data_IF_967836752588
#
_entry.id   IF_967836752588
#
_cell.length_a   1.000
_cell.length_b   1.000
_cell.length_c   1.000
_cell.angle_alpha   90.00
_cell.angle_beta   90.00
_cell.angle_gamma   90.00
#
_symmetry.space_group_name_H-M   'P 1'
#
loop_
_entity.id
_entity.type
_entity.pdbx_description
1 polymer ?
#
# COMPACT_ATOMS: atom_id res chain seq x y z
N UNK A 1 1.25 -18.40 -8.71
CA UNK A 1 1.51 -19.41 -9.97
C UNK A 1 -0.07 -20.30 -9.97
N UNK A 2 -0.77 -19.68 -11.22
CA UNK A 2 -2.05 -20.34 -11.29
C UNK A 2 -2.69 -22.02 -11.84
N UNK A 3 -3.25 -22.77 -11.78
CA UNK A 3 -3.88 -23.77 -12.15
C UNK A 3 -4.81 -23.87 -12.48
N UNK A 4 -4.99 -24.94 -13.70
CA UNK A 4 -6.42 -24.91 -14.39
C UNK A 4 -6.60 -26.37 -14.31
N UNK A 5 -7.76 -26.58 -14.13
CA UNK A 5 -8.24 -28.05 -14.13
C UNK A 5 -9.77 -28.23 -14.81
N UNK A 6 -9.43 -29.75 -15.10
CA UNK A 6 -11.19 -30.09 -16.52
C UNK A 6 -11.63 -30.39 -15.67
N UNK A 7 -13.34 -30.39 -15.74
CA UNK A 7 -14.60 -30.34 -15.05
C UNK A 7 -14.69 -29.70 -13.86
N UNK A 8 -16.31 -29.20 -14.30
CA UNK A 8 -17.36 -28.57 -12.48
C UNK A 8 -16.00 -27.68 -12.40
N UNK A 9 -16.12 -25.90 -12.69
CA UNK A 9 -15.19 -25.31 -11.80
C UNK A 9 -15.11 -25.28 -10.30
N UNK A 10 -13.80 -25.20 -9.79
CA UNK A 10 -13.68 -25.37 -8.47
C UNK A 10 -12.13 -24.65 -8.41
N UNK A 11 -12.14 -23.46 -8.39
CA UNK A 11 -11.02 -22.84 -7.75
C UNK A 11 -10.27 -23.10 -6.55
N UNK A 12 -9.12 -23.51 -6.37
CA UNK A 12 -8.13 -23.99 -5.33
C UNK A 12 -6.90 -23.05 -5.02
N UNK A 13 -6.96 -22.25 -3.82
CA UNK A 13 -5.28 -21.95 -3.51
C UNK A 13 -4.40 -22.93 -2.52
N UNK A 14 -3.62 -22.65 -3.21
CA UNK A 14 -2.35 -23.72 -1.94
C UNK A 14 -0.98 -22.91 -1.72
N UNK A 15 -0.73 -23.40 -0.18
CA UNK A 15 0.38 -22.57 -0.25
C UNK A 15 1.83 -23.50 -0.12
N UNK A 16 2.73 -23.43 -0.32
CA UNK A 16 3.99 -24.02 -0.42
C UNK A 16 5.01 -24.03 0.51
N UNK A 17 5.60 -25.12 0.87
CA UNK A 17 6.40 -24.96 2.43
C UNK A 17 8.13 -23.92 1.63
N UNK A 18 9.08 -23.35 2.50
CA UNK A 18 10.25 -22.93 2.51
C UNK A 18 11.17 -23.95 1.94
N UNK A 19 10.85 -24.77 2.02
CA UNK A 19 11.68 -26.25 1.98
C UNK A 19 10.76 -27.08 0.53
N UNK A 20 11.21 -27.08 -0.56
CA UNK A 20 10.41 -27.70 -1.36
C UNK A 20 10.01 -29.45 -1.25
N UNK A 21 8.72 -29.11 -1.21
CA UNK A 21 8.15 -29.85 -0.42
C UNK A 21 6.11 -30.24 -0.72
N UNK A 22 5.51 -31.50 -0.15
CA UNK A 22 3.94 -31.19 -0.59
C UNK A 22 3.21 -29.95 -0.17
N UNK A 23 2.22 -29.93 -0.33
CA UNK A 23 1.47 -28.90 0.14
C UNK A 23 1.06 -28.35 1.86
N UNK A 24 1.62 -27.50 1.97
CA UNK A 24 1.34 -26.80 3.72
C UNK A 24 -0.19 -27.61 4.21
N UNK A 25 0.19 -28.78 4.68
CA UNK A 25 -0.67 -29.59 5.55
C UNK A 25 -1.78 -28.24 6.30
N UNK A 26 -1.02 -27.34 7.35
CA UNK A 26 -1.44 -26.37 8.03
C UNK A 26 -2.39 -25.52 7.36
N UNK A 27 -2.28 -25.28 5.80
CA UNK A 27 -2.58 -24.32 5.36
C UNK A 27 -4.48 -25.42 4.43
N UNK A 28 -5.23 -24.82 5.02
CA UNK A 28 -6.93 -25.57 4.91
C UNK A 28 -7.05 -26.75 4.89
N UNK A 29 -7.21 -27.74 3.91
CA UNK A 29 -7.48 -29.57 4.02
C UNK A 29 -5.97 -29.78 3.31
N UNK A 30 -5.64 -29.96 3.85
CA UNK A 30 -4.24 -31.06 3.20
C UNK A 30 -3.83 -30.16 2.14
N UNK A 31 -3.46 -28.55 2.87
CA UNK A 31 -2.66 -27.42 2.06
C UNK A 31 -3.51 -27.09 1.06
N UNK A 32 -5.01 -27.13 0.56
CA UNK A 32 -5.84 -26.56 -0.30
C UNK A 32 -7.15 -25.98 0.52
N UNK A 33 -7.47 -25.03 -0.34
CA UNK A 33 -8.66 -24.54 0.30
C UNK A 33 -9.03 -24.65 -0.98
N UNK A 34 -10.64 -24.72 -0.99
CA UNK A 34 -11.29 -24.86 -1.83
C UNK A 34 -13.08 -23.72 -1.87
N UNK A 35 -12.76 -22.88 -3.12
CA UNK A 35 -13.68 -22.00 -3.06
C UNK A 35 -14.84 -22.54 -3.65
N UNK A 36 -16.14 -22.09 -3.44
CA UNK A 36 -17.39 -22.17 -4.03
C UNK A 36 -17.36 -22.22 -5.61
N UNK A 37 -17.99 -23.35 -6.19
CA UNK A 37 -17.78 -23.66 -7.90
C UNK A 37 -17.74 -22.94 -9.07
N UNK A 38 -17.58 -22.21 -8.54
CA UNK A 38 -18.43 -20.91 -9.19
C UNK A 38 -17.73 -19.70 -9.98
N UNK A 39 -16.19 -19.57 -9.29
CA UNK A 39 -15.87 -18.54 -9.11
C UNK A 39 -14.43 -17.97 -10.06
N UNK A 40 -14.13 -17.63 -11.05
CA UNK A 40 -12.76 -17.32 -11.80
C UNK A 40 -11.89 -16.77 -10.70
N UNK A 41 -10.84 -17.02 -10.63
CA UNK A 41 -10.04 -15.89 -9.70
C UNK A 41 -8.79 -15.35 -10.57
N UNK A 42 -9.40 -13.78 -10.89
CA UNK A 42 -8.07 -12.95 -11.28
C UNK A 42 -6.76 -12.73 -10.76
N UNK A 43 -7.02 -12.42 -9.88
CA UNK A 43 -5.67 -12.06 -8.63
C UNK A 43 -5.96 -12.68 -7.03
N UNK A 44 -4.67 -12.74 -6.80
CA UNK A 44 -4.36 -13.05 -5.43
C UNK A 44 -3.26 -12.24 -4.69
N UNK A 45 -3.60 -11.53 -3.95
CA UNK A 45 -3.13 -10.31 -3.19
C UNK A 45 -2.46 -11.19 -1.57
N UNK A 46 -1.62 -11.19 -0.82
CA UNK A 46 -0.82 -11.47 0.82
C UNK A 46 -1.32 -10.17 1.39
N UNK A 47 -1.79 -9.97 2.13
CA UNK A 47 -1.74 -8.35 2.99
C UNK A 47 -0.55 -9.10 4.09
N UNK A 48 0.03 -8.12 4.54
CA UNK A 48 1.19 -7.75 5.65
C UNK A 48 1.13 -8.31 6.93
N UNK A 49 -0.41 -8.89 7.37
CA UNK A 49 -0.46 -9.66 8.50
C UNK A 49 -0.65 -11.21 8.06
N UNK A 50 -0.02 -11.58 6.87
CA UNK A 50 -0.45 -12.54 5.95
C UNK A 50 -1.39 -13.64 5.80
N UNK A 51 -2.77 -12.36 6.22
CA UNK A 51 -4.34 -12.89 5.28
C UNK A 51 -4.12 -13.20 3.30
N UNK A 52 -4.99 -13.71 3.16
CA UNK A 52 -4.63 -13.78 1.70
C UNK A 52 -5.92 -12.96 1.04
N UNK A 53 -5.66 -11.87 0.35
CA UNK A 53 -6.73 -11.35 -0.44
C UNK A 53 -7.19 -12.30 -1.82
N UNK A 54 -8.36 -12.49 -2.54
CA UNK A 54 -8.71 -13.09 -3.08
C UNK A 54 -9.57 -12.22 -3.79
N UNK A 55 -9.02 -11.76 -5.59
CA UNK A 55 -10.01 -10.94 -6.19
C UNK A 55 -10.66 -11.70 -7.46
N UNK A 56 -12.01 -12.30 -8.05
CA UNK A 56 -12.50 -12.84 -8.97
C UNK A 56 -13.96 -12.60 -9.62
N UNK A 57 -13.98 -13.20 -10.74
CA UNK A 57 -15.57 -12.82 -11.20
C UNK A 57 -16.55 -13.78 -10.65
N UNK A 58 -17.45 -13.14 -10.23
CA UNK A 58 -18.84 -14.07 -9.76
C UNK A 58 -19.75 -14.55 -11.02
N UNK A 59 -19.78 -16.16 -11.10
CA UNK A 59 -20.85 -16.48 -12.00
C UNK A 59 -21.76 -15.59 -13.13
N UNK A 60 -21.99 -14.84 -12.39
CA UNK A 60 -23.19 -14.45 -12.76
C UNK A 60 -22.79 -12.82 -13.14
N UNK A 61 -21.68 -12.11 -13.34
CA UNK A 61 -20.74 -11.14 -13.79
C UNK A 61 -20.81 -10.31 -12.09
N UNK A 62 -19.55 -9.23 -12.47
CA UNK A 62 -19.23 -8.89 -10.93
C UNK A 62 -18.38 -8.92 -10.31
N UNK A 63 -17.05 -8.69 -9.50
CA UNK A 63 -16.57 -8.75 -8.23
C UNK A 63 -16.76 -9.42 -7.42
N UNK A 64 -16.08 -10.89 -7.37
CA UNK A 64 -16.06 -11.50 -6.04
C UNK A 64 -15.11 -11.60 -5.63
N UNK A 65 -15.00 -11.01 -4.20
CA UNK A 65 -13.41 -10.85 -3.11
C UNK A 65 -13.74 -11.86 -2.40
N UNK A 66 -13.00 -12.66 -1.63
CA UNK A 66 -12.85 -13.25 -0.48
C UNK A 66 -11.28 -13.20 -0.09
N UNK A 67 -11.13 -12.93 1.51
CA UNK A 67 -10.22 -13.20 2.38
C UNK A 67 -9.88 -14.45 3.21
N UNK A 68 -9.10 -14.83 3.34
CA UNK A 68 -8.51 -16.07 4.22
C UNK A 68 -7.52 -15.58 5.08
N UNK A 69 -7.64 -16.06 6.01
CA UNK A 69 -6.94 -16.05 6.82
C UNK A 69 -5.27 -17.11 6.80
N UNK A 70 -4.33 -16.54 7.28
CA UNK A 70 -2.87 -17.22 7.00
C UNK A 70 -2.80 -18.95 7.16
N UNK A 71 -4.14 -19.67 7.79
CA UNK A 71 -4.04 -21.01 7.69
C UNK A 71 -5.00 -21.08 6.67
N UNK A 72 -5.60 -20.90 5.73
CA UNK A 72 -6.50 -20.90 5.12
C UNK A 72 -8.08 -21.21 5.30
N UNK A 73 -8.36 -20.79 6.28
CA UNK A 73 -9.60 -20.26 6.79
C UNK A 73 -10.19 -19.19 6.12
N UNK A 74 -11.25 -19.06 6.34
CA UNK A 74 -12.07 -17.86 5.95
C UNK A 74 -12.50 -16.91 7.14
N UNK A 75 -11.71 -15.28 6.87
CA UNK A 75 -11.54 -14.14 7.92
C UNK A 75 -13.06 -13.63 7.65
N UNK A 76 -13.96 -14.29 8.69
CA UNK A 76 -15.45 -13.77 9.19
C UNK A 76 -15.59 -12.24 9.43
N UNK A 77 -14.56 -11.48 9.31
CA UNK A 77 -14.36 -9.80 9.22
C UNK A 77 -14.35 -9.20 8.58
N UNK A 78 -14.21 -10.03 7.28
CA UNK A 78 -14.36 -9.32 5.77
C UNK A 78 -15.78 -10.19 4.65
N UNK A 79 -16.55 -8.49 4.79
CA UNK A 79 -17.64 -8.98 3.92
C UNK A 79 -18.44 -10.05 4.95
N UNK A 80 -19.27 -10.90 4.57
CA UNK A 80 -20.08 -12.18 5.32
C UNK A 80 -19.64 -13.52 5.02
N UNK A 81 -19.06 -13.89 6.25
CA UNK A 81 -18.16 -15.45 5.91
C UNK A 81 -17.13 -15.48 5.50
N UNK A 82 -15.98 -13.98 4.97
CA UNK A 82 -15.20 -13.50 4.42
C UNK A 82 -15.34 -13.83 2.85
N UNK A 83 -16.55 -13.38 2.31
CA UNK A 83 -16.67 -13.27 1.05
C UNK A 83 -17.24 -12.04 0.85
N UNK A 84 -17.53 -11.54 -0.39
CA UNK A 84 -18.46 -10.65 -1.14
C UNK A 84 -18.42 -10.71 -2.49
N UNK A 85 -19.65 -10.07 -2.61
CA UNK A 85 -19.95 -9.43 -4.25
C UNK A 85 -20.29 -8.65 -4.47
N UNK A 86 -19.83 -8.18 -5.66
CA UNK A 86 -20.19 -6.85 -5.83
C UNK A 86 -21.19 -6.64 -7.23
N UNK A 87 -22.26 -6.40 -7.55
CA UNK A 87 -22.58 -6.12 -9.19
C UNK A 87 -20.92 -5.58 -10.29
N UNK A 88 -21.01 -6.41 -11.22
CA UNK A 88 -20.72 -5.23 -12.59
C UNK A 88 -21.72 -6.41 -13.89
N UNK A 89 -22.55 -5.39 -14.25
CA UNK A 89 -23.53 -6.20 -15.10
C UNK A 89 -21.86 -6.35 -16.39
N UNK A 90 -22.33 -7.18 -16.93
CA UNK A 90 -21.69 -7.73 -18.11
C UNK A 90 -19.47 -7.78 -17.83
N UNK A 91 -19.52 -7.16 -16.70
CA UNK A 91 -17.86 -7.03 -16.51
C UNK A 91 -17.09 -7.98 -15.63
N UNK A 92 -15.86 -7.94 -15.61
CA UNK A 92 -14.89 -8.75 -14.97
C UNK A 92 -14.14 -7.98 -14.23
N UNK A 93 -13.32 -8.49 -13.02
CA UNK A 93 -12.13 -7.58 -12.68
C UNK A 93 -11.14 -8.44 -13.30
N UNK A 94 -10.29 -7.35 -13.91
CA UNK A 94 -9.22 -7.67 -14.36
C UNK A 94 -7.70 -8.04 -13.57
N UNK A 95 -7.43 -6.82 -12.41
CA UNK A 95 -6.06 -6.33 -12.27
C UNK A 95 -6.58 -6.08 -10.73
N UNK A 96 -5.67 -5.84 -9.60
CA UNK A 96 -5.77 -5.84 -8.21
C UNK A 96 -4.92 -5.37 -7.70
N UNK A 97 -4.80 -4.39 -6.49
CA UNK A 97 -3.19 -4.37 -5.84
C UNK A 97 -3.88 -3.81 -4.21
N UNK A 98 -2.99 -3.82 -3.36
CA UNK A 98 -3.38 -3.28 -1.98
C UNK A 98 -3.14 -2.09 -1.99
N UNK A 99 -3.79 -1.35 -1.48
CA UNK A 99 -3.72 0.35 -0.75
C UNK A 99 -2.77 -0.01 0.80
N UNK A 100 -2.45 1.10 1.36
CA UNK A 100 -2.39 1.60 2.44
C UNK A 100 -3.82 1.08 3.23
N UNK A 101 -3.57 1.00 4.97
CA UNK A 101 -4.63 0.50 5.56
C UNK A 101 -5.69 -1.29 4.95
N UNK A 102 -4.59 -1.83 4.39
CA UNK A 102 -5.30 -3.02 3.76
C UNK A 102 -7.02 -2.98 2.94
N UNK A 103 -6.92 -1.52 2.22
CA UNK A 103 -7.73 -1.28 1.07
C UNK A 103 -7.38 -2.35 -0.15
N UNK A 104 -8.13 -1.86 -0.60
CA UNK A 104 -8.48 -3.10 -2.54
C UNK A 104 -8.66 -2.01 -3.00
N UNK A 105 -7.71 -2.23 -4.48
CA UNK A 105 -8.52 -0.85 -6.09
C UNK A 105 -8.10 -2.16 -6.66
N UNK A 106 -9.46 -2.56 -7.34
CA UNK A 106 -9.57 -3.69 -8.28
C UNK A 106 -9.66 -2.48 -10.01
N UNK A 107 -8.84 -2.97 -10.68
CA UNK A 107 -9.62 -2.45 -11.76
C UNK A 107 -10.63 -3.88 -12.81
N UNK A 108 -11.41 -3.07 -13.61
CA UNK A 108 -12.73 -3.99 -14.04
C UNK A 108 -13.07 -3.39 -15.39
N UNK A 109 -13.33 -3.67 -16.37
CA UNK A 109 -13.41 -3.78 -17.29
C UNK A 109 -15.10 -4.57 -17.53
N UNK A 110 -16.15 -3.60 -18.23
CA UNK A 110 -17.45 -4.11 -18.50
C UNK A 110 -17.59 -3.63 -19.79
N UNK A 111 -18.71 -4.71 -20.28
CA UNK A 111 -18.96 -4.23 -21.79
C UNK A 111 -20.31 -2.69 -21.88
N UNK A 112 -19.90 -2.00 -22.55
CA UNK A 112 -21.27 -1.40 -22.55
C UNK A 112 -21.38 -0.68 -23.93
N UNK A 113 -22.62 -0.56 -24.60
CA UNK A 113 -22.82 -0.38 -25.95
C UNK A 113 -21.90 -0.39 -26.89
N UNK A 114 -21.39 -1.38 -26.95
CA UNK A 114 -20.36 -2.00 -27.76
C UNK A 114 -18.98 -1.65 -27.67
N UNK A 115 -18.67 -1.19 -26.80
CA UNK A 115 -17.37 -0.86 -26.41
C UNK A 115 -16.78 -1.65 -24.78
N UNK A 116 -15.35 -1.77 -24.69
CA UNK A 116 -15.17 -2.12 -23.02
C UNK A 116 -14.83 -0.41 -22.35
N UNK A 117 -15.41 -0.75 -20.97
CA UNK A 117 -15.48 0.50 -20.56
C UNK A 117 -14.16 0.27 -19.33
N UNK A 118 -13.16 0.77 -18.96
CA UNK A 118 -12.36 0.78 -17.83
C UNK A 118 -13.25 1.08 -16.05
N UNK A 119 -13.04 0.28 -15.32
CA UNK A 119 -13.03 0.90 -13.98
C UNK A 119 -12.53 0.60 -12.86
N UNK A 120 -11.99 2.05 -12.28
CA UNK A 120 -11.18 1.57 -10.65
C UNK A 120 -12.56 1.43 -9.81
N UNK A 121 -12.31 0.44 -8.99
CA UNK A 121 -12.93 0.21 -7.85
C UNK A 121 -12.27 0.28 -6.50
N UNK A 122 -12.51 1.11 -5.56
CA UNK A 122 -11.86 0.76 -4.10
C UNK A 122 -12.43 0.27 -3.33
N UNK A 123 -12.36 -0.52 -2.83
CA UNK A 123 -12.95 -1.28 -1.76
C UNK A 123 -12.25 -0.92 -0.38
N UNK A 124 -12.62 -1.42 0.61
CA UNK A 124 -12.32 -0.96 2.23
C UNK A 124 -11.48 -2.44 2.72
N UNK A 125 -10.92 -1.86 3.99
CA UNK A 125 -10.21 -3.37 4.62
C UNK A 125 -11.50 -4.53 5.01
N UNK A 126 -12.69 -3.75 5.04
CA UNK A 126 -13.52 -4.47 5.00
C UNK A 126 -14.69 -5.72 4.08
N UNK A 127 -13.72 -5.06 2.92
CA UNK A 127 -14.29 -5.22 1.27
C UNK A 127 -15.56 -4.75 0.72
N UNK A 128 -16.73 -3.48 1.66
CA UNK A 128 -17.54 -2.83 1.26
C UNK A 128 -16.38 -1.71 0.36
N UNK A 129 -17.39 -1.12 -1.03
CA UNK A 129 -16.81 -0.17 -1.88
C UNK A 129 -16.80 0.91 -1.05
N UNK A 130 -15.52 1.57 -1.01
CA UNK A 130 -14.97 2.97 -0.25
C UNK A 130 -15.49 4.29 -0.70
N UNK A 131 -16.66 5.00 -0.56
CA UNK A 131 -17.65 5.87 -1.11
C UNK A 131 -16.60 7.26 -0.82
N UNK A 132 -15.44 7.09 -0.40
CA UNK A 132 -14.82 8.45 -0.68
C UNK A 132 -13.85 8.93 -1.64
N UNK A 133 -14.32 7.40 -2.35
CA UNK A 133 -13.65 7.46 -3.71
C UNK A 133 -14.10 7.02 -5.14
N UNK A 134 -14.13 8.37 -5.85
CA UNK A 134 -14.76 8.44 -7.26
C UNK A 134 -16.18 8.81 -6.55
N UNK A 135 -17.28 8.25 -7.47
CA UNK A 135 -18.58 8.34 -7.25
C UNK A 135 -18.62 6.75 -6.56
N UNK A 136 -19.49 6.51 -5.41
CA UNK A 136 -19.76 5.44 -4.73
C UNK A 136 -18.50 4.28 -4.41
N UNK A 137 -17.27 4.64 -4.40
CA UNK A 137 -16.29 3.72 -4.51
C UNK A 137 -15.69 2.93 -6.30
N UNK A 138 -16.30 3.90 -7.06
CA UNK A 138 -15.61 3.62 -8.63
C UNK A 138 -15.31 5.15 -9.61
N UNK A 139 -14.21 4.71 -9.95
CA UNK A 139 -14.08 5.97 -11.07
C UNK A 139 -14.54 4.94 -12.46
N UNK A 140 -15.15 5.61 -13.55
CA UNK A 140 -14.67 5.13 -14.96
C UNK A 140 -13.79 5.86 -15.58
N UNK A 141 -12.89 5.40 -16.00
CA UNK A 141 -11.97 5.55 -17.04
C UNK A 141 -12.13 5.96 -18.34
N UNK A 142 -11.81 6.81 -19.16
CA UNK A 142 -11.66 7.15 -20.56
C UNK A 142 -10.18 6.96 -20.81
N UNK A 143 -9.77 5.51 -21.34
CA UNK A 143 -9.20 4.78 -22.20
C UNK A 143 -8.83 5.40 -23.34
N UNK A 144 -9.67 5.78 -23.92
CA UNK A 144 -10.06 5.16 -25.32
C UNK A 144 -10.88 3.64 -25.45
N UNK A 145 -11.29 3.55 -26.56
CA UNK A 145 -12.45 1.69 -26.53
C UNK A 145 -11.27 0.74 -26.47
N UNK A 146 -11.85 0.22 -25.96
CA UNK A 146 -11.39 -1.17 -25.51
C UNK A 146 -9.64 -1.87 -24.86
N UNK A 147 -9.54 -1.47 -24.05
CA UNK A 147 -8.36 -1.13 -23.23
C UNK A 147 -9.27 -2.45 -22.09
N UNK A 148 -8.07 -3.41 -22.55
CA UNK A 148 -8.73 -4.30 -20.83
C UNK A 148 -7.01 -4.41 -20.15
N UNK A 149 -7.27 -3.48 -18.81
CA UNK A 149 -6.38 -4.13 -18.20
C UNK A 149 -5.65 -5.42 -18.01
N UNK A 150 -4.39 -5.21 -17.28
CA UNK A 150 -3.60 -6.67 -17.45
C UNK A 150 -3.10 -6.33 -15.42
N UNK A 151 -2.41 -5.41 -15.65
CA UNK A 151 -1.75 -4.74 -14.33
C UNK A 151 -1.53 -4.04 -13.75
N UNK A 152 -2.19 -3.53 -12.29
CA UNK A 152 -2.39 -2.56 -11.82
C UNK A 152 -1.45 -2.58 -11.13
N UNK A 153 0.14 -1.57 -10.56
CA UNK A 153 0.62 -1.48 -9.75
C UNK A 153 1.13 0.04 -9.12
N UNK A 154 1.22 -0.35 -7.67
CA UNK A 154 1.49 1.13 -6.72
C UNK A 154 3.33 1.59 -7.06
N UNK A 155 3.15 2.74 -6.21
CA UNK A 155 4.03 3.66 -5.52
C UNK A 155 3.90 4.13 -4.57
N UNK A 156 4.68 4.25 -3.72
CA UNK A 156 5.23 4.86 -2.20
C UNK A 156 4.22 5.60 -1.84
N UNK A 157 4.11 6.67 -2.90
CA UNK A 157 2.79 8.10 -2.68
C UNK A 157 1.62 7.29 -2.73
N UNK A 158 1.23 6.31 -3.09
CA UNK A 158 -0.49 6.04 -3.31
C UNK A 158 -0.70 6.49 -4.59
N UNK A 159 0.19 6.80 -6.28
CA UNK A 159 0.05 6.87 -7.10
C UNK A 159 -0.07 5.47 -7.62
N UNK A 160 -0.59 5.26 -9.06
CA UNK A 160 -0.74 4.01 -9.33
C UNK A 160 -0.79 4.19 -10.91
N UNK A 161 -0.11 3.05 -11.67
CA UNK A 161 0.31 2.78 -13.39
C UNK A 161 -1.21 2.04 -13.63
N UNK A 162 -1.66 2.03 -14.27
CA UNK A 162 -2.66 0.66 -14.68
C UNK A 162 -1.74 0.34 -16.43
N UNK A 163 -1.84 -0.93 -16.62
CA UNK A 163 -1.47 -0.84 -17.86
C UNK A 163 -1.86 -1.95 -18.55
N UNK A 164 -2.11 -2.12 -19.85
CA UNK A 164 -2.85 -3.43 -20.03
C UNK A 164 -2.94 -3.11 -21.78
N UNK A 165 -3.57 -4.45 -22.44
CA UNK A 165 -3.82 -4.84 -23.89
C UNK A 165 -4.94 -3.59 -24.66
N UNK A 166 -4.69 -3.04 -25.41
CA UNK A 166 -5.74 -2.90 -26.66
C UNK A 166 -6.55 -3.81 -27.70
N UNK A 167 -7.61 -4.11 -27.51
CA UNK A 167 -8.03 -5.79 -27.98
C UNK A 167 -7.93 -5.56 -29.41
N UNK A 168 -8.41 -4.35 -30.28
CA UNK A 168 -8.66 -3.90 -31.59
C UNK A 168 -8.07 -2.52 -31.83
N UNK A 169 -6.85 -2.06 -31.24
CA UNK A 169 -5.84 -1.20 -32.03
C UNK A 169 -4.67 -1.20 -31.97
N UNK A 170 -3.87 -0.97 -32.61
CA UNK A 170 -2.22 -0.89 -32.46
C UNK A 170 -1.46 -0.63 -31.41
N UNK A 171 -2.11 0.11 -30.70
CA UNK A 171 -1.34 1.15 -29.27
C UNK A 171 -1.91 0.46 -28.14
N UNK A 172 -1.36 -0.09 -27.21
CA UNK A 172 -1.36 -0.08 -25.82
C UNK A 172 -0.84 0.98 -25.05
N UNK A 173 -1.53 1.70 -24.40
CA UNK A 173 -1.09 2.92 -23.39
C UNK A 173 -0.82 2.11 -21.77
N UNK A 174 0.05 3.50 -21.22
CA UNK A 174 0.58 3.00 -20.05
C UNK A 174 -0.38 4.63 -19.40
N UNK A 175 -1.12 4.00 -18.48
CA UNK A 175 -1.85 5.29 -17.56
C UNK A 175 -1.30 5.72 -16.26
N UNK A 176 -1.09 6.59 -15.78
CA UNK A 176 -0.91 7.33 -14.78
C UNK A 176 -2.19 7.47 -13.84
N UNK A 177 -2.07 7.65 -12.63
CA UNK A 177 -3.34 8.15 -11.49
C UNK A 177 -2.40 8.41 -10.05
N UNK A 178 -3.25 10.03 -9.95
CA UNK A 178 -2.63 10.08 -8.72
C UNK A 178 -3.27 9.15 -7.55
N UNK A 179 -3.04 9.89 -6.56
CA UNK A 179 -3.23 9.09 -5.11
C UNK A 179 -5.34 8.97 -5.06
N UNK A 180 -5.70 9.71 -5.49
CA UNK A 180 -7.42 10.08 -5.41
C UNK A 180 -7.93 9.78 -6.56
N UNK A 181 -7.17 8.80 -7.52
CA UNK A 181 -8.01 7.75 -8.77
C UNK A 181 -8.18 8.95 -9.90
N UNK A 182 -7.85 10.06 -10.44
CA UNK A 182 -7.37 10.99 -11.09
C UNK A 182 -6.60 10.76 -11.85
N UNK A 183 -6.47 11.16 -13.37
CA UNK A 183 -5.87 10.71 -14.03
C UNK A 183 -4.31 11.75 -13.57
N UNK A 184 -2.86 10.90 -13.57
CA UNK A 184 -1.96 11.96 -13.25
C UNK A 184 -1.78 13.04 -14.47
N UNK A 185 -1.87 14.67 -14.63
CA UNK A 185 -1.71 15.63 -15.97
C UNK A 185 -0.01 15.50 -16.17
N UNK A 186 0.93 15.19 -15.38
CA UNK A 186 2.01 15.72 -15.08
C UNK A 186 2.88 14.46 -16.20
N UNK A 187 2.10 13.34 -16.29
CA UNK A 187 2.42 11.78 -17.06
C UNK A 187 1.67 11.84 -18.73
N UNK A 188 2.91 12.33 -20.13
CA UNK A 188 2.58 11.93 -21.07
C UNK A 188 1.43 13.12 -21.30
N UNK A 189 -0.09 12.73 -22.24
CA UNK A 189 -0.85 13.58 -22.62
C UNK A 189 -2.33 13.33 -21.80
N UNK A 190 -1.89 13.98 -20.63
CA UNK A 190 -3.32 13.99 -19.85
C UNK A 190 -2.88 12.82 -18.73
N UNK A 191 -1.91 12.35 -18.46
CA UNK A 191 -2.20 11.05 -17.95
C UNK A 191 -1.75 10.17 -18.76
N UNK A 192 -1.62 10.02 -19.74
CA UNK A 192 -1.52 8.75 -20.82
C UNK A 192 -0.57 8.70 -21.88
N UNK A 193 0.64 7.80 -21.57
CA UNK A 193 1.25 7.59 -23.12
C UNK A 193 1.40 6.33 -23.70
N UNK A 194 1.28 6.47 -25.16
CA UNK A 194 1.32 5.15 -25.77
C UNK A 194 2.60 4.51 -25.73
N UNK A 195 2.66 2.90 -25.97
CA UNK A 195 3.36 2.25 -25.74
C UNK A 195 3.55 1.65 -27.81
N UNK A 196 4.64 1.76 -28.70
CA UNK A 196 4.32 1.31 -30.14
C UNK A 196 5.74 0.53 -30.25
N UNK A 197 5.92 -0.47 -30.14
CA UNK A 197 6.83 -1.41 -30.48
C UNK A 197 6.61 -2.51 -31.88
N UNK A 198 5.55 -2.32 -32.19
CA UNK A 198 5.17 -3.59 -33.75
C UNK A 198 3.51 -2.51 -35.00
N UNK A 199 3.08 -3.78 -35.20
CA UNK A 199 1.61 -3.52 -35.60
C UNK A 199 0.53 -3.81 -34.36
N UNK A 200 0.83 -4.47 -33.27
CA UNK A 200 0.02 -4.80 -31.91
C UNK A 200 1.16 -4.84 -30.97
N UNK A 201 0.77 -3.71 -29.40
CA UNK A 201 1.97 -4.01 -28.75
C UNK A 201 0.69 -4.59 -27.36
N UNK A 202 0.99 -5.33 -26.77
CA UNK A 202 0.02 -5.73 -25.00
C UNK A 202 1.02 -5.76 -24.22
N UNK A 203 0.71 -4.55 -22.99
CA UNK A 203 1.10 -4.63 -21.70
C UNK A 203 0.76 -5.55 -20.94
N UNK A 204 1.44 -6.69 -20.05
CA UNK A 204 0.96 -7.56 -19.65
C UNK A 204 0.88 -7.40 -18.09
N UNK A 205 2.18 -6.82 -17.58
CA UNK A 205 2.97 -6.40 -16.44
C UNK A 205 3.92 -5.00 -16.25
N UNK A 206 3.96 -4.45 -15.14
CA UNK A 206 4.68 -3.12 -14.84
C UNK A 206 5.18 -3.28 -13.75
N UNK A 207 6.66 -2.50 -13.37
CA UNK A 207 6.66 -1.87 -11.97
C UNK A 207 7.51 -0.86 -11.76
N UNK A 208 7.13 -0.25 -10.17
CA UNK A 208 7.94 1.28 -10.20
C UNK A 208 9.21 0.84 -9.57
N UNK A 209 10.32 1.66 -10.40
CA UNK A 209 11.32 1.64 -9.48
C UNK A 209 11.64 3.01 -9.42
N UNK A 210 11.32 3.81 -8.40
CA UNK A 210 11.86 5.02 -8.08
C UNK A 210 10.75 6.01 -9.26
N UNK A 211 11.05 6.79 -9.80
CA UNK A 211 10.31 8.55 -10.83
C UNK A 211 10.20 6.85 -12.16
N UNK A 212 10.58 5.81 -11.98
CA UNK A 212 10.49 5.11 -13.52
C UNK A 212 9.66 4.16 -13.36
N UNK A 213 8.73 3.62 -14.02
CA UNK A 213 7.96 2.90 -14.40
C UNK A 213 8.30 1.61 -15.80
N UNK A 214 8.82 0.37 -15.33
CA UNK A 214 9.36 -0.26 -16.47
C UNK A 214 7.49 -0.88 -16.95
N UNK A 215 7.81 -1.04 -18.11
CA UNK A 215 6.66 -2.05 -18.52
C UNK A 215 7.19 -3.17 -19.45
N UNK A 216 6.38 -4.44 -19.79
CA UNK A 216 6.37 -5.81 -20.32
C UNK A 216 5.37 -6.27 -20.41
N UNK A 217 6.04 -6.82 -21.70
CA UNK A 217 4.80 -7.97 -22.60
C UNK A 217 5.00 -8.04 -24.20
N UNK A 218 4.43 -7.75 -25.19
CA UNK A 218 4.56 -8.29 -26.04
C UNK A 218 4.36 -7.02 -27.56
N UNK A 219 5.02 -7.68 -28.32
CA UNK A 219 4.76 -6.79 -29.81
C UNK A 219 4.57 -7.98 -30.83
N UNK A 220 4.09 -7.28 -31.44
CA UNK A 220 3.42 -8.31 -33.28
C UNK A 220 4.30 -7.86 -34.44
N UNK A 221 4.91 -8.17 -35.32
CA UNK A 221 5.50 -8.06 -36.68
C UNK A 221 4.79 -8.94 -37.20
N UNK A 222 3.83 -8.89 -37.74
CA UNK A 222 3.04 -9.74 -38.88
C UNK A 222 2.93 -10.64 -38.14
N UNK A 223 3.26 -11.81 -38.98
CA UNK A 223 3.06 -13.42 -37.78
C UNK A 223 3.89 -13.32 -36.37
N UNK A 224 4.96 -12.80 -36.15
CA UNK A 224 5.42 -12.94 -35.55
C UNK A 224 5.50 -12.20 -33.99
N UNK A 225 5.58 -12.81 -32.65
CA UNK A 225 5.23 -12.28 -31.34
C UNK A 225 6.77 -11.93 -30.39
N UNK A 226 7.30 -10.51 -30.49
CA UNK A 226 8.54 -10.63 -29.96
C UNK A 226 8.18 -10.24 -28.26
N UNK A 227 9.20 -10.32 -26.98
CA UNK A 227 9.22 -9.70 -26.35
C UNK A 227 9.57 -8.25 -26.24
N UNK A 228 8.27 -7.66 -25.21
CA UNK A 228 8.79 -6.26 -25.40
C UNK A 228 8.98 -5.72 -23.98
N UNK A 229 9.98 -4.68 -23.92
CA UNK A 229 10.40 -3.85 -22.30
C UNK A 229 10.64 -2.45 -22.97
N UNK A 230 9.82 -1.63 -21.90
CA UNK A 230 9.97 0.13 -21.84
C UNK A 230 10.05 0.24 -20.40
N UNK A 231 10.53 1.42 -20.66
CA UNK A 231 10.88 2.14 -19.24
C UNK A 231 10.21 3.62 -19.64
N UNK A 232 9.74 4.41 -18.88
CA UNK A 232 8.63 5.54 -18.64
C UNK A 232 9.21 6.24 -17.65
N UNK A 233 9.61 7.47 -17.75
CA UNK A 233 9.99 8.51 -16.79
C UNK A 233 8.64 8.82 -16.62
N UNK A 234 8.27 9.12 -15.25
CA UNK A 234 6.84 8.88 -14.76
C UNK A 234 6.66 10.57 -14.35
N UNK A 235 7.95 11.48 -14.23
CA UNK A 235 7.64 13.07 -13.88
C UNK A 235 7.28 12.65 -12.47
N UNK A 236 7.18 12.02 -11.60
CA UNK A 236 7.04 11.48 -10.50
C UNK A 236 7.81 12.51 -9.63
N UNK A 237 7.78 13.59 -9.25
CA UNK A 237 8.53 14.16 -8.19
C UNK A 237 8.94 13.23 -6.94
N UNK A 238 10.56 13.49 -6.35
CA UNK A 238 11.29 12.68 -5.30
C UNK A 238 10.07 13.32 -3.86
N UNK A 239 9.87 11.96 -3.27
CA UNK A 239 9.21 12.38 -1.90
C UNK A 239 9.75 12.23 -1.12
N UNK A 240 9.63 13.37 0.21
CA UNK A 240 9.96 13.17 1.89
C UNK A 240 9.03 12.47 2.80
N UNK A 241 9.23 11.25 3.35
CA UNK A 241 8.73 10.76 4.41
C UNK A 241 9.51 10.06 5.52
N UNK A 242 8.94 10.28 6.71
CA UNK A 242 9.25 9.64 7.73
C UNK A 242 9.38 8.24 7.38
N UNK A 243 10.48 7.55 8.35
CA UNK A 243 9.93 5.76 7.79
C UNK A 243 11.09 5.48 9.51
N UNK A 244 9.89 5.15 10.05
CA UNK A 244 8.65 4.81 10.42
C UNK A 244 8.00 6.09 10.68
N UNK A 245 6.75 6.22 10.32
CA UNK A 245 6.13 7.29 10.68
C UNK A 245 5.73 7.62 11.96
N UNK A 246 6.13 6.38 12.85
CA UNK A 246 5.89 6.52 14.67
C UNK A 246 6.67 5.57 15.01
N UNK A 247 6.76 6.28 16.61
CA UNK A 247 8.00 5.33 17.55
C UNK A 247 7.56 5.75 18.96
N UNK A 248 7.70 4.66 20.27
CA UNK A 248 7.50 4.73 21.49
C UNK A 248 8.74 4.69 22.45
N UNK A 249 8.96 5.13 22.82
CA UNK A 249 10.72 5.27 23.57
C UNK A 249 10.35 5.17 25.05
N UNK A 250 10.74 4.54 26.04
CA UNK A 250 10.92 5.21 27.32
C UNK A 250 12.23 6.52 27.72
N UNK A 251 11.41 7.27 28.66
CA UNK A 251 11.88 8.75 28.93
C UNK A 251 13.36 8.50 29.08
N UNK A 252 13.84 7.32 30.22
CA UNK A 252 14.86 7.05 30.41
C UNK A 252 15.61 6.83 28.79
N UNK A 253 15.71 6.77 27.96
CA UNK A 253 16.42 6.61 26.86
C UNK A 253 16.71 8.40 25.91
N UNK A 254 18.11 8.42 26.24
CA UNK A 254 18.65 9.72 26.32
C UNK A 254 18.30 10.51 25.17
N UNK A 255 18.17 9.54 23.81
CA UNK A 255 17.58 10.88 22.51
C UNK A 255 16.70 9.36 21.93
N UNK A 256 15.07 10.03 20.90
CA UNK A 256 15.18 9.51 19.88
C UNK A 256 15.43 10.02 18.86
N UNK A 257 16.46 9.15 17.64
CA UNK A 257 16.41 9.16 16.28
C UNK A 257 15.34 8.61 15.21
N UNK A 258 14.74 10.07 14.66
CA UNK A 258 13.49 9.82 13.53
C UNK A 258 14.61 9.75 12.34
N UNK A 259 13.87 8.98 11.58
CA UNK A 259 14.55 8.75 10.26
C UNK A 259 13.52 9.27 9.25
N UNK A 260 14.51 10.50 7.93
CA UNK A 260 13.47 10.87 7.66
C UNK A 260 14.25 10.65 5.98
N UNK A 261 13.12 10.03 5.12
CA UNK A 261 13.81 9.41 3.75
C UNK A 261 13.24 10.02 2.44
N UNK A 262 14.28 10.19 1.25
CA UNK A 262 14.15 10.17 0.21
C UNK A 262 13.78 9.13 -0.52
N UNK A 263 12.51 9.04 -1.46
CA UNK A 263 11.95 7.72 -2.34
C UNK A 263 13.08 7.60 -3.33
N UNK A 264 14.05 8.30 -3.25
CA UNK A 264 15.19 8.21 -4.56
C UNK A 264 16.00 9.32 -4.30
N UNK A 265 17.58 9.15 -4.99
CA UNK A 265 18.27 9.73 -5.01
C UNK A 265 18.26 11.03 -5.55
N UNK A 266 18.52 12.45 -5.27
CA UNK A 266 18.58 13.86 -6.23
C UNK A 266 19.70 13.89 -6.50
N UNK A 267 20.44 14.29 -7.82
CA UNK A 267 21.41 15.18 -8.43
C UNK A 267 21.40 16.52 -8.24
N UNK A 268 20.72 17.13 -7.09
CA UNK A 268 20.62 18.25 -6.69
C UNK A 268 20.22 17.84 -5.08
N UNK A 269 20.53 19.37 -4.38
CA UNK A 269 20.18 19.32 -2.91
C UNK A 269 18.89 19.24 -2.86
N UNK A 270 18.24 18.41 -1.74
CA UNK A 270 16.93 18.52 -1.22
C UNK A 270 16.29 18.98 0.01
N UNK A 271 16.13 20.05 0.26
CA UNK A 271 15.85 20.38 1.74
C UNK A 271 13.61 20.24 1.87
N UNK A 272 14.15 20.03 3.51
CA UNK A 272 12.36 20.00 4.25
C UNK A 272 12.91 20.40 5.30
N UNK A 273 11.86 21.32 5.84
CA UNK A 273 11.72 21.98 7.30
C UNK A 273 11.30 20.49 7.85
N UNK A 274 11.66 20.76 9.69
CA UNK A 274 10.84 19.85 10.38
C UNK A 274 10.35 21.21 11.45
N UNK A 275 9.45 20.44 12.66
CA UNK A 275 9.16 21.32 13.91
C UNK A 275 8.03 20.76 14.60
N UNK A 276 8.43 20.71 15.77
CA UNK A 276 6.95 20.17 16.72
C UNK A 276 5.91 20.88 16.67
N UNK A 277 4.73 20.44 16.54
CA UNK A 277 3.59 21.12 16.52
C UNK A 277 2.65 20.94 16.90
N UNK A 278 2.68 19.67 18.03
CA UNK A 278 1.64 19.33 18.88
C UNK A 278 2.05 18.37 19.71
N UNK A 279 1.34 17.44 20.59
CA UNK A 279 1.15 16.35 21.43
C UNK A 279 1.09 17.14 22.78
N UNK A 280 1.43 15.94 23.71
CA UNK A 280 0.84 16.22 25.43
C UNK A 280 2.42 16.58 25.92
N UNK A 281 3.25 15.83 25.74
CA UNK A 281 4.72 16.45 25.87
C UNK A 281 5.27 17.74 25.80
N UNK A 282 5.50 18.45 26.35
CA UNK A 282 6.33 19.69 26.57
C UNK A 282 7.79 20.51 26.31
N UNK A 283 8.19 20.63 25.42
CA UNK A 283 9.85 21.35 25.04
C UNK A 283 10.08 21.79 26.24
N UNK A 284 11.30 21.18 26.57
CA UNK A 284 11.88 21.65 27.63
C UNK A 284 12.02 21.09 29.29
N UNK A 285 10.73 20.42 29.19
CA UNK A 285 10.14 19.53 30.15
C UNK A 285 10.70 18.63 29.96
N UNK A 286 10.13 17.45 28.85
CA UNK A 286 10.10 16.33 29.32
C UNK A 286 10.51 15.92 27.44
N UNK A 287 11.06 16.97 26.79
CA UNK A 287 11.88 16.71 25.44
C UNK A 287 12.63 17.79 25.24
N UNK A 288 13.77 18.13 24.72
CA UNK A 288 14.14 18.95 23.60
C UNK A 288 14.34 18.86 22.34
N UNK A 289 13.54 19.80 21.21
CA UNK A 289 13.82 19.57 19.80
C UNK A 289 13.36 21.23 19.61
N UNK A 290 14.94 21.75 18.88
CA UNK A 290 14.74 23.01 18.33
C UNK A 290 14.17 22.38 16.43
N UNK A 291 12.61 23.42 16.32
CA UNK A 291 12.59 23.38 14.84
C UNK A 291 14.03 23.84 13.51
N UNK A 292 14.24 22.92 12.08
CA UNK A 292 15.18 22.81 11.59
C UNK A 292 14.70 22.78 10.05
N UNK A 293 16.22 22.66 9.47
CA UNK A 293 16.01 21.83 7.89
C UNK A 293 16.83 20.33 7.67
N UNK A 294 16.13 19.83 7.58
CA UNK A 294 17.12 19.02 7.06
C UNK A 294 17.99 19.36 5.44
N UNK A 295 18.96 18.75 5.19
CA UNK A 295 19.76 19.25 3.65
C UNK A 295 19.91 17.82 3.33
N UNK A 296 19.42 17.08 2.25
CA UNK A 296 20.02 15.86 1.83
C UNK A 296 20.91 16.15 0.44
N UNK A 297 22.29 16.09 0.47
CA UNK A 297 23.42 16.21 -0.74
C UNK A 297 22.64 15.72 -1.65
N UNK A 298 23.64 15.56 -3.09
CA UNK A 298 23.40 14.91 -4.05
C UNK A 298 23.69 13.85 -3.61
N UNK A 299 22.57 12.37 -4.10
CA UNK A 299 23.08 10.76 -3.69
C UNK A 299 22.97 10.74 -2.65
N UNK A 300 22.41 11.36 -1.77
CA UNK A 300 21.70 11.24 -0.19
C UNK A 300 20.27 10.92 -0.53
N UNK A 301 20.06 9.99 0.19
CA UNK A 301 18.40 9.17 0.65
C UNK A 301 17.98 9.73 2.08
N UNK A 302 18.89 9.60 3.25
CA UNK A 302 18.33 9.38 4.33
C UNK A 302 19.07 10.36 5.22
N UNK A 303 18.17 10.83 6.37
CA UNK A 303 18.83 12.21 7.11
C UNK A 303 17.93 11.74 8.70
N UNK A 304 18.65 12.67 9.60
CA UNK A 304 17.97 12.43 11.21
C UNK A 304 18.19 13.29 11.51
N UNK A 305 16.28 12.97 12.46
CA UNK A 305 16.24 14.29 13.16
C UNK A 305 16.95 13.63 14.93
N UNK A 306 17.21 14.38 15.75
CA UNK A 306 17.39 13.84 16.94
C UNK A 306 16.65 14.49 17.70
N UNK A 307 15.98 14.14 18.70
CA UNK A 307 14.89 14.18 19.82
C UNK A 307 15.95 14.39 21.14
N UNK A 308 16.10 14.67 22.05
CA UNK A 308 16.40 14.38 23.37
C UNK A 308 14.99 14.37 24.17
N UNK A 309 15.31 13.50 25.01
CA UNK A 309 14.64 13.38 25.88
C UNK A 309 15.05 13.57 27.47
N UNK A 310 14.51 14.52 28.45
CA UNK A 310 14.53 14.29 29.75
C UNK A 310 13.84 13.18 30.41
N UNK A 311 14.70 12.34 31.41
CA UNK A 311 14.17 11.43 31.89
C UNK A 311 13.99 12.37 33.76
N UNK A 312 13.17 11.97 34.51
CA UNK A 312 12.68 12.12 35.76
C UNK A 312 12.97 11.32 36.59
N UNK A 313 11.89 12.05 37.70
CA UNK A 313 11.38 10.86 38.81
C UNK A 313 10.02 11.14 39.42
N UNK A 314 9.01 11.66 38.36
CA UNK A 314 7.77 12.39 38.78
C UNK A 314 7.11 11.08 38.26
N UNK A 315 5.76 10.43 38.79
CA UNK A 315 4.87 9.60 38.05
C UNK A 315 3.80 10.23 37.29
N UNK A 316 4.23 9.79 35.75
CA UNK A 316 3.43 10.59 34.53
C UNK A 316 2.79 10.34 33.56
N UNK A 317 1.61 10.22 33.18
CA UNK A 317 1.05 9.42 31.95
C UNK A 317 2.05 9.32 30.64
N UNK A 318 1.92 8.36 30.25
CA UNK A 318 2.51 8.05 28.99
C UNK A 318 2.23 9.54 28.12
N UNK A 319 3.06 10.37 27.57
CA UNK A 319 3.53 11.04 26.26
C UNK A 319 3.56 11.45 24.55
N UNK A 320 2.96 12.15 23.74
CA UNK A 320 3.30 12.37 22.98
C UNK A 320 3.69 13.65 22.56
N UNK A 321 4.45 13.39 21.10
CA UNK A 321 5.33 14.62 20.49
C UNK A 321 5.11 14.05 19.22
N UNK A 322 3.98 14.87 18.53
CA UNK A 322 3.73 15.48 16.91
C UNK A 322 4.83 16.21 16.45
N UNK A 323 5.69 15.81 15.18
CA UNK A 323 6.70 16.42 14.32
C UNK A 323 5.96 16.49 12.79
N UNK A 324 6.11 17.45 12.40
CA UNK A 324 5.94 17.64 11.01
C UNK A 324 6.80 18.16 10.24
N UNK A 325 6.78 17.66 8.47
CA UNK A 325 7.30 18.13 7.25
C UNK A 325 7.01 19.39 6.62
N UNK A 326 7.39 20.24 6.16
CA UNK A 326 7.07 21.07 5.26
C UNK A 326 7.79 21.85 4.94
N UNK A 327 7.32 22.74 3.69
CA UNK A 327 8.47 23.42 3.12
C UNK A 327 9.31 22.77 2.00
N UNK A 328 9.08 21.36 1.46
CA UNK A 328 10.17 21.30 0.68
C UNK A 328 10.96 21.42 -0.33
N UNK A 329 12.22 21.65 -0.82
CA UNK A 329 13.02 21.76 -2.22
C UNK A 329 13.50 20.68 -3.11
N UNK A 330 12.96 20.77 -4.68
CA UNK A 330 13.48 19.64 -5.22
C UNK A 330 13.02 18.46 -4.66
N UNK A 331 11.46 18.29 -4.06
CA UNK A 331 11.25 16.89 -3.66
C UNK A 331 9.27 17.45 -3.29
N UNK A 332 8.39 16.86 -3.27
CA UNK A 332 7.38 16.57 -2.65
C UNK A 332 7.27 16.17 -1.32
N UNK A 333 6.36 16.57 -0.41
CA UNK A 333 6.12 15.83 0.89
C UNK A 333 5.28 14.21 0.42
N UNK A 334 5.42 13.16 0.93
CA UNK A 334 4.97 12.05 0.86
C UNK A 334 4.18 12.01 2.16
N UNK A 335 2.94 10.58 2.00
CA UNK A 335 2.60 9.82 2.91
C UNK A 335 2.59 10.14 4.05
N UNK A 336 3.90 9.88 4.51
CA UNK A 336 4.01 10.00 6.22
C UNK A 336 5.00 11.25 6.57
N UNK A 337 4.11 12.46 5.92
CA UNK A 337 4.78 14.04 6.73
C UNK A 337 4.95 13.91 7.82
N UNK A 338 4.03 13.23 8.92
CA UNK A 338 3.78 13.09 10.35
C UNK A 338 4.50 11.84 11.05
N UNK A 339 5.63 12.66 11.68
CA UNK A 339 5.75 11.81 12.77
C UNK A 339 5.29 12.07 14.21
N UNK A 340 4.43 11.22 14.70
CA UNK A 340 4.27 10.48 16.34
C UNK A 340 4.95 10.05 17.43
N UNK A 341 6.13 10.44 18.06
CA UNK A 341 6.70 9.87 19.17
C UNK A 341 5.71 9.79 20.28
N UNK A 342 5.80 8.29 20.92
CA UNK A 342 5.47 8.25 22.39
C UNK A 342 6.51 8.57 22.92
N UNK A 343 6.41 9.37 24.43
CA UNK A 343 7.32 9.18 25.45
C UNK A 343 6.42 8.51 26.40
N UNK A 344 7.19 6.93 26.82
CA UNK A 344 6.84 5.99 27.98
C UNK A 344 7.27 6.52 29.53
N UNK A 345 6.44 6.68 30.21
CA UNK A 345 7.01 6.96 31.75
C UNK A 345 7.24 5.84 32.62
N UNK A 346 8.57 5.63 32.60
CA UNK A 346 9.38 4.58 33.36
C UNK A 346 9.33 4.65 34.94
N UNK A 347 8.66 5.83 35.50
CA UNK A 347 8.50 5.85 36.89
C UNK A 347 7.79 5.29 37.24
N UNK A 348 7.34 5.38 38.87
CA UNK A 348 5.78 4.64 39.15
C UNK A 348 5.52 5.60 40.75
N UNK A 349 4.24 5.62 40.48
CA UNK A 349 3.26 6.24 41.54
C UNK A 349 3.81 5.51 43.54
N UNK A 350 4.84 7.65 43.57
CA UNK A 350 5.73 7.31 44.92
C UNK A 350 5.35 7.16 46.00
N UNK A 351 5.83 5.81 46.26
CA UNK A 351 5.06 4.91 47.46
C UNK A 351 5.51 5.58 48.75
N UNK A 352 4.42 6.06 49.70
CA UNK A 352 5.23 7.31 50.99
C UNK A 352 6.18 6.15 51.24
N UNK A 353 7.04 6.28 51.99
CA UNK A 353 7.52 5.52 52.49
C UNK A 353 7.75 5.09 53.91
N UNK A 354 7.17 3.97 53.97
CA UNK A 354 6.82 3.55 55.49
C UNK A 354 7.97 3.63 56.61
N UNK A 355 8.66 4.26 57.25
CA UNK A 355 9.17 4.56 58.62
C UNK A 355 8.33 3.09 59.82
N UNK A 356 8.83 2.27 59.77
CA UNK A 356 8.41 1.25 60.87
C UNK A 356 9.30 1.80 61.86
N UNK A 357 8.70 1.88 62.80
CA UNK A 357 9.33 2.75 64.46
C UNK A 357 9.20 0.57 64.95
N UNK A 358 9.97 -0.03 65.59
CA UNK A 358 9.59 -0.87 65.74
C UNK A 358 10.50 -0.70 67.62
N UNK A 359 8.71 -0.39 68.34
CA UNK A 359 9.09 -0.61 70.01
C UNK A 359 9.33 -1.76 69.97
N UNK A 360 10.09 -2.05 71.00
CA UNK A 360 10.39 -3.68 71.35
C UNK A 360 9.22 -3.71 72.90
N UNK A 361 8.15 -4.78 72.73
CA UNK A 361 7.40 -4.93 73.71
C UNK A 361 8.64 -5.47 74.73
N UNK A 362 8.33 -4.99 76.34
CA UNK A 362 8.93 -5.56 77.74
C UNK A 362 7.64 -6.44 77.60
N UNK A 363 8.52 -7.82 77.66
CA UNK A 363 7.06 -8.63 78.92
C UNK A 363 7.35 -8.65 80.41
N UNK A 364 6.51 -8.62 81.33
CA UNK A 364 6.35 -9.00 81.98
C UNK A 364 6.70 -10.32 82.93
#
# INVERSE_FOLDING_TARGET
>A
MAGAIQGSASTFALRLQANCGPPDPSFGKGGLVVIDKSIEIAELLVLPAGQIQLVGMAETGGVFLARLAPDGSFDDSFGSGGRLSTPLTGGAPNAATLLADDKLLVAATRFVDGAHETLLRRYTNRGVLDSSFGEQGVIAVNLGADVIPAALVLRDDASFALVGCHEYALLSSVTLFTADGSLDPAFGTGGTAPLILGERTCIHDAVFSDSRLFVGGFAEHGAAQSFALAAYDTGAQRSLSFAPAQASVPEATAAATLTVQLSQTAAQTVTVRYEATGGSATNGQDYTLASGTLAFAPGERVQHITVALANDSADEPDETLIILLSDPSNAILGGNARFTLTITDDDGANQPTQYRVSIPLVQQ
#
